data_IF_785145140733
#
_entry.id   IF_785145140733
#
_cell.length_a   1.000
_cell.length_b   1.000
_cell.length_c   1.000
_cell.angle_alpha   90.00
_cell.angle_beta   90.00
_cell.angle_gamma   90.00
#
_symmetry.space_group_name_H-M   'P 1'
#
loop_
_entity.id
_entity.type
_entity.pdbx_description
1 polymer ?
#
# COMPACT_ATOMS: atom_id res chain seq x y z
N UNK A 1 5.96 -5.65 -3.44
CA UNK A 1 4.41 -5.65 -2.96
C UNK A 1 3.43 -6.08 -3.80
N UNK A 2 2.26 -7.33 -3.81
CA UNK A 2 2.10 -7.67 -4.56
C UNK A 2 0.48 -7.00 -5.91
N UNK A 3 0.81 -6.07 -7.28
CA UNK A 3 0.05 -5.81 -7.76
C UNK A 3 -1.38 -5.88 -7.75
N UNK A 4 -1.23 -7.04 -7.51
CA UNK A 4 -2.83 -7.89 -7.33
C UNK A 4 -3.93 -7.43 -5.86
N UNK A 5 -3.49 -6.71 -4.90
CA UNK A 5 -3.75 -5.92 -4.02
C UNK A 5 -3.94 -4.36 -4.04
N UNK A 6 -4.67 -3.53 -4.81
CA UNK A 6 -4.39 -2.48 -4.85
C UNK A 6 -5.43 -1.57 -4.08
N UNK A 7 -7.05 -2.41 -3.85
CA UNK A 7 -7.00 -1.95 -2.19
C UNK A 7 -6.60 -1.62 -0.90
N UNK A 8 -5.14 -2.47 -0.61
CA UNK A 8 -4.54 -2.07 0.95
C UNK A 8 -3.73 -0.96 0.17
N UNK A 9 -3.20 -0.81 -0.57
CA UNK A 9 -1.96 0.79 -0.67
C UNK A 9 -3.09 1.78 -0.93
N UNK A 10 -4.30 1.76 -0.91
CA UNK A 10 -4.86 2.96 -1.47
C UNK A 10 -5.01 3.83 -0.29
N UNK A 11 -4.61 3.54 1.05
CA UNK A 11 -4.21 4.02 1.99
C UNK A 11 -2.90 4.77 2.31
N UNK A 12 -1.93 4.72 0.99
CA UNK A 12 -0.70 5.33 1.10
C UNK A 12 -0.93 6.57 0.47
N UNK A 13 -1.37 6.99 -0.33
CA UNK A 13 -2.05 8.41 -0.70
C UNK A 13 -2.51 9.49 0.52
N UNK A 14 -3.41 8.77 1.23
CA UNK A 14 -3.79 9.59 2.49
C UNK A 14 -2.90 10.04 4.00
N UNK A 15 -1.86 9.04 3.86
CA UNK A 15 -0.35 9.76 4.52
C UNK A 15 0.42 9.84 4.22
N UNK A 16 1.27 9.76 2.55
CA UNK A 16 2.02 9.93 2.20
C UNK A 16 2.06 11.67 1.36
N UNK A 17 0.58 11.46 0.53
CA UNK A 17 0.03 12.94 -0.33
C UNK A 17 0.70 11.69 -1.81
N UNK A 18 0.26 12.82 -2.93
CA UNK A 18 0.01 11.95 -3.92
C UNK A 18 1.61 11.54 -4.78
N UNK A 19 2.41 13.00 -4.36
CA UNK A 19 3.65 12.59 -5.39
C UNK A 19 4.58 11.27 -4.65
N UNK A 20 4.29 11.25 -2.94
CA UNK A 20 5.30 10.13 -2.59
C UNK A 20 4.76 9.02 -3.18
N UNK A 21 3.67 9.17 -2.96
CA UNK A 21 2.28 7.98 -3.08
C UNK A 21 2.52 7.36 -4.54
N UNK A 22 2.56 7.93 -5.32
CA UNK A 22 3.06 7.97 -7.07
C UNK A 22 4.09 7.23 -7.07
N UNK A 23 5.55 7.79 -6.59
CA UNK A 23 6.91 7.22 -6.74
C UNK A 23 6.73 5.88 -6.31
N UNK A 24 5.91 5.50 -4.99
CA UNK A 24 6.15 4.02 -4.51
C UNK A 24 5.51 3.22 -4.97
N UNK A 25 4.12 3.50 -5.25
CA UNK A 25 3.40 2.34 -6.35
C UNK A 25 3.56 2.58 -7.79
N UNK A 26 3.98 3.18 -8.39
CA UNK A 26 4.19 3.33 -10.17
C UNK A 26 6.45 2.33 -10.06
N UNK A 27 6.93 2.64 -9.08
CA UNK A 27 7.90 2.34 -9.04
C UNK A 27 8.22 0.53 -8.95
N UNK A 28 7.31 0.41 -7.60
CA UNK A 28 7.65 -0.71 -6.93
C UNK A 28 8.42 -0.93 -5.72
N UNK A 29 9.52 0.43 -5.62
CA UNK A 29 10.46 0.76 -4.49
C UNK A 29 10.96 0.04 -3.66
N UNK A 30 11.19 -0.28 -2.86
CA UNK A 30 11.04 -0.95 -1.32
C UNK A 30 11.85 0.19 -0.53
N UNK A 31 11.44 0.57 0.74
CA UNK A 31 11.75 1.74 1.69
C UNK A 31 12.35 0.72 2.94
N UNK A 32 13.24 1.64 3.50
CA UNK A 32 13.95 1.29 4.74
C UNK A 32 12.86 1.62 5.87
N UNK A 33 12.33 0.49 7.24
CA UNK A 33 11.17 1.24 8.28
C UNK A 33 11.44 3.15 8.44
N UNK A 34 12.99 2.97 8.50
CA UNK A 34 13.25 4.62 8.97
C UNK A 34 13.28 5.61 7.74
N UNK A 35 13.28 5.50 6.57
CA UNK A 35 12.50 5.99 5.34
C UNK A 35 11.11 6.52 5.78
N UNK A 36 9.98 5.29 5.92
CA UNK A 36 8.75 5.17 6.24
C UNK A 36 8.68 6.19 6.79
N UNK A 37 9.03 6.32 8.20
CA UNK A 37 8.93 7.42 9.76
C UNK A 37 8.99 8.35 9.11
N UNK A 38 10.66 8.86 8.31
CA UNK A 38 10.94 9.62 7.95
C UNK A 38 9.55 10.41 6.74
N UNK A 39 9.39 9.67 6.33
CA UNK A 39 7.82 10.22 5.15
C UNK A 39 6.83 10.08 5.79
N UNK A 40 6.39 10.05 6.87
CA UNK A 40 5.29 9.55 7.32
C UNK A 40 4.10 8.65 6.86
N UNK A 41 4.83 7.54 6.19
CA UNK A 41 3.92 6.64 6.49
C UNK A 41 3.90 5.72 7.46
N UNK A 42 4.69 5.76 8.79
CA UNK A 42 4.67 5.04 9.78
C UNK A 42 5.10 5.81 10.98
N UNK A 43 4.35 5.59 11.75
CA UNK A 43 4.73 6.66 13.49
C UNK A 43 5.94 6.76 13.90
N UNK A 44 6.85 5.53 13.97
CA UNK A 44 8.13 5.64 14.14
C UNK A 44 8.72 4.06 13.22
N UNK A 45 10.09 4.28 13.41
CA UNK A 45 11.22 3.34 13.59
C UNK A 45 12.20 3.44 14.32
N UNK A 46 11.70 1.71 15.04
CA UNK A 46 12.81 1.21 16.28
C UNK A 46 13.44 -0.10 15.69
N UNK A 47 14.53 -0.38 16.69
CA UNK A 47 14.76 -1.90 16.40
C UNK A 47 14.22 -2.74 16.91
N UNK A 48 13.88 -3.45 16.38
CA UNK A 48 13.38 -5.21 16.12
C UNK A 48 12.94 -5.61 17.93
N UNK A 49 14.08 -5.77 18.56
CA UNK A 49 14.32 -5.97 20.13
C UNK A 49 13.44 -4.39 20.70
N UNK A 50 13.17 -3.80 20.72
CA UNK A 50 12.34 -2.33 21.18
C UNK A 50 10.94 -2.12 20.78
N UNK A 51 10.75 -2.76 19.81
CA UNK A 51 9.83 -2.54 19.04
C UNK A 51 8.15 -3.36 20.03
N UNK A 52 7.99 -4.21 20.88
CA UNK A 52 7.12 -4.41 21.48
C UNK A 52 7.24 -3.46 23.26
N UNK A 53 8.21 -3.18 23.56
CA UNK A 53 8.25 -2.17 24.77
C UNK A 53 7.81 -0.60 24.26
N UNK A 54 8.07 0.08 22.51
CA UNK A 54 7.49 1.21 22.70
C UNK A 54 6.04 0.47 22.19
N UNK A 55 5.15 0.02 21.59
CA UNK A 55 3.68 -0.61 21.32
C UNK A 55 3.20 -0.55 22.53
N UNK A 56 3.62 -0.78 23.75
CA UNK A 56 2.75 -0.92 24.78
C UNK A 56 3.23 0.30 25.59
N UNK A 57 4.18 1.16 25.73
CA UNK A 57 4.28 2.18 26.19
C UNK A 57 3.42 3.29 25.29
N UNK A 58 3.38 3.29 24.33
CA UNK A 58 1.96 4.26 23.44
C UNK A 58 0.82 4.04 23.85
N UNK A 59 0.65 2.09 23.83
CA UNK A 59 -0.55 2.03 24.22
C UNK A 59 -1.17 2.14 25.68
N UNK A 60 -0.19 2.06 26.61
CA UNK A 60 -0.71 2.39 27.97
C UNK A 60 -1.08 4.04 27.88
N UNK A 61 0.01 4.83 27.21
CA UNK A 61 -0.27 6.57 27.15
C UNK A 61 -2.25 6.68 26.57
N UNK A 62 -2.18 6.00 25.81
CA UNK A 62 -3.68 6.04 24.75
C UNK A 62 -4.78 5.67 25.99
N UNK A 63 -4.36 3.95 26.67
CA UNK A 63 -5.61 4.19 27.69
C UNK A 63 -5.48 5.00 29.00
N UNK A 64 -4.67 5.49 29.11
CA UNK A 64 -4.79 6.85 30.32
C UNK A 64 -5.91 7.83 29.95
N UNK A 65 -6.14 7.82 28.58
CA UNK A 65 -7.19 8.85 28.00
C UNK A 65 -8.21 9.24 28.51
N UNK A 66 -9.34 9.93 29.13
CA UNK A 66 -10.63 9.39 29.37
C UNK A 66 -11.81 8.68 28.16
N UNK A 67 -12.33 7.85 28.51
CA UNK A 67 -13.01 6.71 27.25
C UNK A 67 -13.69 7.72 26.03
N UNK A 68 -14.87 8.24 26.69
CA UNK A 68 -15.18 8.79 26.07
C UNK A 68 -14.47 10.32 24.96
N UNK A 69 -13.61 10.68 25.88
CA UNK A 69 -12.48 11.74 24.83
C UNK A 69 -12.41 10.71 23.61
N UNK A 70 -11.78 9.65 24.32
CA UNK A 70 -10.71 9.07 23.35
C UNK A 70 -11.71 8.39 22.04
N UNK A 71 -12.92 7.80 22.58
CA UNK A 71 -13.78 7.74 21.59
C UNK A 71 -14.24 8.62 20.39
N UNK A 72 -14.78 10.06 20.87
CA UNK A 72 -14.76 10.99 20.09
C UNK A 72 -13.70 11.13 19.46
N UNK A 73 -12.75 11.99 20.06
CA UNK A 73 -11.59 11.85 18.68
C UNK A 73 -11.15 10.90 17.42
N UNK A 74 -10.96 9.50 17.77
CA UNK A 74 -11.02 8.67 16.89
C UNK A 74 -12.68 9.14 15.94
N UNK A 75 -13.56 8.57 16.40
CA UNK A 75 -14.32 8.86 15.24
C UNK A 75 -14.55 10.41 14.57
N UNK A 76 -13.93 11.31 15.29
CA UNK A 76 -13.80 12.58 14.20
C UNK A 76 -12.53 12.27 13.20
N UNK A 77 -11.63 11.88 13.43
CA UNK A 77 -10.36 11.18 12.98
C UNK A 77 -11.20 10.28 11.09
N UNK A 78 -11.39 9.57 11.98
CA UNK A 78 -11.90 8.32 11.39
C UNK A 78 -12.85 9.21 10.05
N UNK A 79 -13.99 10.10 10.14
CA UNK A 79 -14.57 10.72 9.67
C UNK A 79 -14.18 11.68 8.50
N UNK A 80 -13.22 12.44 9.30
CA UNK A 80 -12.25 13.28 8.39
C UNK A 80 -11.75 12.67 7.12
N UNK A 81 -11.03 11.33 7.24
CA UNK A 81 -10.30 10.33 6.27
C UNK A 81 -11.55 9.78 5.75
N UNK A 82 -12.40 9.66 5.82
CA UNK A 82 -13.80 8.99 5.09
C UNK A 82 -14.42 10.18 3.92
N UNK A 83 -14.41 11.26 4.54
CA UNK A 83 -15.02 12.48 3.58
C UNK A 83 -13.97 13.21 2.96
N UNK A 84 -12.58 12.73 2.94
CA UNK A 84 -11.61 12.81 1.93
C UNK A 84 -11.73 11.61 1.09
N UNK A 85 -12.53 10.71 0.92
CA UNK A 85 -13.04 9.81 -0.30
C UNK A 85 -12.55 8.29 -0.10
N UNK A 86 -11.82 8.04 1.13
CA UNK A 86 -11.02 6.78 1.33
C UNK A 86 -11.89 5.61 0.79
N UNK A 87 -13.35 5.72 1.20
CA UNK A 87 -14.16 4.37 0.78
C UNK A 87 -14.34 4.26 -0.53
N UNK A 88 -14.23 5.35 -1.55
CA UNK A 88 -14.66 5.37 -2.70
C UNK A 88 -12.86 5.13 -3.43
N UNK A 89 -11.86 5.13 -3.02
CA UNK A 89 -10.32 4.95 -3.13
C UNK A 89 -10.86 4.10 -3.47
N UNK A 90 -10.79 2.85 -2.32
CA UNK A 90 -10.88 1.57 -1.91
C UNK A 90 -11.56 0.54 -3.01
N UNK A 91 -12.72 1.26 -3.12
CA UNK A 91 -13.72 0.81 -4.05
C UNK A 91 -13.55 0.44 -5.49
N UNK A 92 -12.51 1.98 -6.06
CA UNK A 92 -12.32 1.63 -7.21
C UNK A 92 -10.76 1.20 -7.46
N UNK A 93 -10.00 1.03 -6.58
CA UNK A 93 -8.79 0.04 -6.19
C UNK A 93 -9.09 -1.36 -6.47
N UNK A 94 -10.37 -1.77 -5.79
CA UNK A 94 -10.68 -3.41 -5.66
C UNK A 94 -11.66 -3.40 -7.54
N UNK A 95 -12.09 -2.42 -7.92
CA UNK A 95 -12.51 -2.38 -9.27
C UNK A 95 -10.83 -2.53 -10.55
N UNK A 96 -10.53 -1.62 -10.48
CA UNK A 96 -9.22 -2.13 -10.76
C UNK A 96 -8.57 -3.11 -10.83
N UNK A 97 -8.01 -3.39 -9.49
CA UNK A 97 -7.57 -4.91 -9.37
C UNK A 97 -8.15 -6.26 -10.53
N UNK A 98 -9.59 -5.95 -10.04
CA UNK A 98 -10.62 -6.78 -10.96
C UNK A 98 -10.19 -7.12 -12.44
N UNK A 99 -10.26 -5.69 -12.59
CA UNK A 99 -9.54 -5.60 -14.36
C UNK A 99 -8.53 -5.78 -14.67
N UNK A 100 -7.48 -5.71 -13.36
CA UNK A 100 -5.84 -6.43 -14.09
C UNK A 100 -5.62 -7.38 -14.10
N UNK A 101 -6.29 -8.18 -13.49
CA UNK A 101 -6.06 -9.70 -13.48
C UNK A 101 -6.21 -10.57 -14.56
N UNK A 102 -7.23 -10.17 -15.32
CA UNK A 102 -7.23 -10.78 -16.61
C UNK A 102 -6.98 -10.51 -17.74
N UNK A 103 -6.15 -8.87 -17.72
CA UNK A 103 -5.17 -8.13 -18.38
C UNK A 103 -3.81 -8.96 -18.65
N UNK A 104 -3.53 -8.94 -20.48
CA UNK A 104 -2.18 -9.95 -20.71
C UNK A 104 -1.40 -9.82 -19.60
N UNK A 105 -0.58 -8.57 -19.23
CA UNK A 105 -0.10 -8.31 -17.76
C UNK A 105 -0.43 -9.38 -16.68
N UNK A 106 -1.27 -9.32 -16.16
CA UNK A 106 -2.00 -10.38 -15.20
C UNK A 106 -1.76 -11.76 -15.69
N UNK A 107 -1.96 -12.35 -16.70
CA UNK A 107 -2.21 -13.52 -17.16
C UNK A 107 -0.63 -14.14 -16.99
N UNK A 108 0.30 -12.77 -17.73
CA UNK A 108 1.62 -13.46 -17.86
C UNK A 108 2.56 -13.31 -16.13
N UNK A 109 2.04 -12.54 -15.25
CA UNK A 109 2.36 -12.53 -14.33
C UNK A 109 1.88 -14.06 -13.37
N UNK A 110 0.88 -14.12 -13.86
CA UNK A 110 0.29 -15.68 -13.25
C UNK A 110 1.17 -16.98 -13.66
N UNK A 111 1.19 -16.52 -14.81
CA UNK A 111 2.06 -17.89 -15.44
C UNK A 111 3.73 -17.97 -14.81
N UNK A 112 4.24 -16.38 -14.59
CA UNK A 112 5.52 -16.24 -13.93
C UNK A 112 5.41 -16.82 -12.69
N UNK A 113 4.46 -16.74 -11.88
CA UNK A 113 4.56 -17.06 -10.56
C UNK A 113 4.54 -18.71 -10.16
N UNK A 114 3.37 -19.42 -11.20
CA UNK A 114 3.40 -20.47 -11.25
C UNK A 114 4.78 -21.28 -12.15
N UNK A 115 5.36 -20.90 -13.23
CA UNK A 115 6.54 -21.17 -13.43
C UNK A 115 7.79 -21.37 -11.94
N UNK A 116 8.18 -19.99 -11.67
CA UNK A 116 9.67 -19.78 -11.09
C UNK A 116 9.18 -18.96 -9.75
N UNK A 117 8.05 -19.65 -9.56
CA UNK A 117 7.58 -18.81 -7.99
C UNK A 117 7.08 -17.42 -8.11
N UNK A 118 6.32 -16.93 -6.90
CA UNK A 118 5.74 -15.41 -6.54
C UNK A 118 6.67 -14.80 -6.50
N UNK A 119 8.23 -15.07 -5.67
CA UNK A 119 8.88 -14.44 -5.05
C UNK A 119 9.79 -13.49 -6.91
N UNK A 120 10.21 -14.64 -7.77
CA UNK A 120 10.95 -13.93 -8.63
C UNK A 120 10.24 -13.74 -9.53
N UNK A 121 8.66 -13.96 -9.81
CA UNK A 121 7.83 -13.25 -10.73
C UNK A 121 7.63 -11.48 -9.95
N UNK A 122 7.83 -11.30 -8.98
CA UNK A 122 7.74 -9.92 -8.27
C UNK A 122 8.75 -9.17 -8.51
N UNK A 123 9.66 -10.05 -8.60
CA UNK A 123 11.33 -9.29 -8.83
C UNK A 123 11.51 -9.04 -10.12
N UNK A 124 10.98 -9.95 -11.32
CA UNK A 124 10.99 -9.67 -12.59
C UNK A 124 9.90 -8.51 -12.40
N UNK A 125 8.76 -8.43 -12.02
CA UNK A 125 7.65 -7.47 -12.25
C UNK A 125 8.18 -5.70 -12.37
N UNK A 126 9.25 -5.53 -11.11
CA UNK A 126 9.64 -4.43 -10.45
C UNK A 126 10.84 -4.31 -10.95
N UNK A 127 11.62 -4.49 -11.71
CA UNK A 127 12.83 -4.82 -12.28
C UNK A 127 13.31 -3.79 -12.97
N UNK A 128 11.98 -2.53 -13.70
CA UNK A 128 11.99 -1.63 -14.41
C UNK A 128 12.20 -2.16 -15.90
N UNK A 129 12.52 -3.30 -16.32
CA UNK A 129 12.85 -4.06 -17.78
C UNK A 129 11.31 -4.42 -17.86
N UNK A 130 11.32 -4.11 -19.27
CA UNK A 130 9.97 -4.45 -20.21
C UNK A 130 9.77 -6.27 -19.99
N UNK A 131 8.37 -6.58 -19.11
CA UNK A 131 7.60 -7.73 -19.06
C UNK A 131 8.01 -8.77 -20.13
N UNK A 132 7.71 -8.49 -21.07
CA UNK A 132 8.11 -9.29 -22.50
C UNK A 132 7.47 -8.32 -23.93
N UNK A 133 7.95 -8.76 -25.06
CA UNK A 133 7.53 -7.76 -26.22
C UNK A 133 6.66 -8.62 -26.44
N UNK A 134 5.45 -7.49 -26.50
CA UNK A 134 3.97 -7.79 -27.41
C UNK A 134 3.25 -7.88 -25.81
N UNK A 135 3.23 -8.15 -24.83
CA UNK A 135 2.65 -8.20 -23.48
C UNK A 135 1.83 -7.50 -23.31
N UNK A 136 2.60 -5.87 -23.12
CA UNK A 136 2.52 -4.52 -22.46
C UNK A 136 1.33 -4.16 -23.74
N UNK A 137 0.39 -4.40 -24.14
CA UNK A 137 0.12 -3.30 -25.80
C UNK A 137 -1.05 -2.80 -24.95
N UNK A 138 -1.22 -1.29 -24.84
CA UNK A 138 -2.08 -0.14 -24.20
C UNK A 138 -3.36 -0.55 -24.52
N UNK A 139 -3.89 -0.72 -23.46
CA UNK A 139 -6.01 -0.84 -23.16
C UNK A 139 -6.70 0.19 -23.86
N UNK A 140 -6.03 0.86 -24.08
CA UNK A 140 -6.59 2.06 -24.62
C UNK A 140 -5.67 2.84 -25.29
N UNK A 141 -6.26 3.16 -26.83
CA UNK A 141 -5.63 3.83 -27.95
C UNK A 141 -6.53 5.25 -27.68
N UNK A 142 -5.51 6.41 -26.66
CA UNK A 142 -6.46 7.54 -26.37
C UNK A 142 -6.28 8.37 -28.33
#
# INVERSE_FOLDING_TARGET
MCSSDLPTPAMWIYRLGAEKAKRMLLTGDLITGKEAAAMGLVLEAVPEPELNDRVVALATRIAAVPKNQLMMVKLMINQAIESMGLVQTQMFATLFDGLARPSPEGVWFKQQAEEKGFKEAVRQRDSGEPIAEGVSKPFYRF
#
